data_IF_541963310238
#
_entry.id   IF_541963310238
#
_cell.length_a   1.000
_cell.length_b   1.000
_cell.length_c   1.000
_cell.angle_alpha   90.00
_cell.angle_beta   90.00
_cell.angle_gamma   90.00
#
_symmetry.space_group_name_H-M   'P 1'
#
loop_
_entity.id
_entity.type
_entity.pdbx_description
1 polymer ?
#
# COMPACT_ATOMS: atom_id res chain seq x y z
N UNK A 1 -35.27 31.08 12.78
CA UNK A 1 -34.36 30.04 13.99
C UNK A 1 -34.77 28.74 13.16
N UNK A 2 -33.12 28.55 12.56
CA UNK A 2 -33.35 27.12 12.03
C UNK A 2 -33.53 26.39 12.85
N UNK A 3 -34.51 25.13 12.64
CA UNK A 3 -34.94 23.84 13.75
C UNK A 3 -33.13 23.03 13.77
N UNK A 4 -33.26 23.34 15.22
CA UNK A 4 -31.52 22.16 15.82
C UNK A 4 -31.74 20.51 14.85
N UNK A 5 -32.44 20.16 14.83
CA UNK A 5 -33.27 18.98 13.95
C UNK A 5 -33.24 18.87 12.55
N UNK A 6 -33.12 20.29 11.71
CA UNK A 6 -32.93 20.35 10.36
C UNK A 6 -31.17 19.87 10.19
N UNK A 7 -30.52 20.76 11.15
CA UNK A 7 -29.29 21.09 10.92
C UNK A 7 -28.27 19.56 11.58
N UNK A 8 -29.10 18.57 12.60
CA UNK A 8 -28.68 17.49 12.46
C UNK A 8 -28.50 16.29 10.96
N UNK A 9 -29.78 16.47 10.60
CA UNK A 9 -30.10 15.91 9.31
C UNK A 9 -29.25 16.15 8.15
N UNK A 10 -28.48 17.38 8.05
CA UNK A 10 -27.59 18.10 7.14
C UNK A 10 -26.11 17.58 7.09
N UNK A 11 -25.58 17.49 8.35
CA UNK A 11 -24.39 17.02 9.09
C UNK A 11 -24.48 15.67 8.40
N UNK A 12 -25.52 14.41 8.58
CA UNK A 12 -25.45 13.24 8.31
C UNK A 12 -25.28 13.20 6.63
N UNK A 13 -25.19 14.28 6.01
CA UNK A 13 -25.63 13.76 4.53
C UNK A 13 -23.65 13.87 3.84
N UNK A 14 -22.82 15.05 4.72
CA UNK A 14 -21.63 15.20 4.38
C UNK A 14 -20.68 13.77 4.91
N UNK A 15 -20.69 13.10 5.16
CA UNK A 15 -19.97 11.93 4.91
C UNK A 15 -19.38 11.49 3.61
N UNK A 16 -18.42 11.89 3.04
CA UNK A 16 -17.55 11.59 2.24
C UNK A 16 -16.67 10.53 2.25
N UNK A 17 -17.42 9.55 1.68
CA UNK A 17 -16.39 8.58 1.87
C UNK A 17 -14.94 8.91 1.31
N UNK A 18 -13.67 9.51 0.91
CA UNK A 18 -12.72 8.91 0.12
C UNK A 18 -12.33 7.57 0.40
N UNK A 19 -12.49 7.20 -0.95
CA UNK A 19 -11.74 6.44 -1.36
C UNK A 19 -10.19 6.68 -0.93
N UNK A 20 -9.43 5.64 -0.37
CA UNK A 20 -7.88 5.66 -0.13
C UNK A 20 -7.07 6.15 -1.09
N UNK A 21 -7.20 7.54 -1.52
CA UNK A 21 -6.44 8.00 -2.54
C UNK A 21 -5.19 8.49 -1.85
N UNK A 22 -4.20 8.32 -1.71
CA UNK A 22 -2.56 9.01 -1.46
C UNK A 22 -2.00 9.86 -2.14
N UNK A 23 -1.39 10.83 -1.74
CA UNK A 23 -1.11 11.97 -2.66
C UNK A 23 0.44 11.68 -1.55
N UNK A 24 1.50 12.11 -2.65
CA UNK A 24 3.05 12.46 -2.15
C UNK A 24 3.77 11.69 -0.87
N UNK A 25 3.04 10.44 -0.85
CA UNK A 25 4.03 9.50 -0.23
C UNK A 25 6.02 9.39 -0.07
N UNK A 26 6.80 9.71 0.21
CA UNK A 26 7.90 9.81 -0.07
C UNK A 26 8.26 8.27 -0.17
N UNK A 27 9.31 8.70 -0.66
CA UNK A 27 10.45 6.98 -0.71
C UNK A 27 11.73 7.56 -1.85
N UNK A 28 12.36 6.33 -1.59
CA UNK A 28 14.06 6.34 -2.22
C UNK A 28 13.75 5.02 -2.95
N UNK A 29 14.64 5.45 -4.19
CA UNK A 29 15.14 4.35 -5.15
C UNK A 29 16.31 4.49 -5.57
N UNK A 30 16.78 3.22 -5.45
CA UNK A 30 17.92 2.69 -5.68
C UNK A 30 18.25 1.88 -7.37
N UNK A 31 19.02 3.46 -8.15
CA UNK A 31 19.32 3.45 -9.24
C UNK A 31 20.59 1.63 -9.34
N UNK A 32 20.48 1.12 -10.34
CA UNK A 32 21.42 -0.14 -10.87
C UNK A 32 22.88 0.36 -10.34
N UNK A 33 23.47 1.46 -10.73
CA UNK A 33 24.99 2.39 -10.11
C UNK A 33 25.07 2.64 -9.03
N UNK A 34 23.76 2.00 -7.89
CA UNK A 34 23.96 2.74 -6.92
C UNK A 34 23.18 3.87 -6.56
N UNK A 35 23.21 5.25 -7.37
CA UNK A 35 22.80 6.36 -6.93
C UNK A 35 21.38 6.22 -6.60
N UNK A 36 20.81 7.02 -5.51
CA UNK A 36 19.32 7.32 -4.93
C UNK A 36 18.78 8.27 -5.39
N UNK A 37 17.69 7.99 -5.52
CA UNK A 37 16.44 9.22 -6.21
C UNK A 37 15.10 9.34 -5.19
N UNK A 38 15.33 10.34 -4.33
CA UNK A 38 14.19 11.39 -3.64
C UNK A 38 12.64 11.28 -4.92
N UNK A 39 11.76 10.78 -4.49
CA UNK A 39 10.55 10.39 -5.24
C UNK A 39 9.70 10.35 -4.54
N UNK A 40 8.33 10.52 -4.73
CA UNK A 40 6.88 10.22 -4.31
C UNK A 40 6.10 8.89 -4.79
N UNK A 41 5.04 8.70 -3.85
CA UNK A 41 4.43 8.22 -4.66
C UNK A 41 2.70 8.41 -4.34
N UNK A 42 2.06 8.78 -5.59
CA UNK A 42 0.65 9.11 -5.26
C UNK A 42 -0.26 7.77 -6.06
N UNK A 43 -1.44 7.57 -5.61
CA UNK A 43 -2.65 6.79 -6.75
C UNK A 43 -3.39 5.68 -4.95
N UNK A 44 -4.08 4.84 -5.92
CA UNK A 44 -4.55 3.87 -4.83
C UNK A 44 -4.33 2.71 -5.29
N UNK A 45 -4.78 1.78 -5.05
CA UNK A 45 -4.70 -0.05 -5.43
C UNK A 45 -4.97 -0.27 -6.67
N UNK A 46 -5.88 0.52 -7.54
CA UNK A 46 -6.06 0.49 -8.89
C UNK A 46 -4.98 1.14 -10.07
N UNK A 47 -4.27 2.17 -9.27
CA UNK A 47 -3.72 2.89 -10.09
C UNK A 47 -2.90 3.50 -9.68
N UNK A 48 -1.28 3.90 -9.90
CA UNK A 48 -0.22 4.36 -8.70
C UNK A 48 0.86 4.76 -9.82
N UNK A 49 1.22 5.60 -9.15
CA UNK A 49 2.59 6.32 -9.71
C UNK A 49 3.50 6.82 -9.26
N UNK A 50 4.94 6.84 -9.54
CA UNK A 50 6.51 7.17 -8.99
C UNK A 50 6.56 8.35 -9.61
N UNK A 51 6.64 9.54 -8.61
CA UNK A 51 7.29 10.95 -9.56
C UNK A 51 8.08 11.81 -8.33
N UNK A 52 8.89 12.61 -9.08
CA UNK A 52 9.57 13.83 -8.29
C UNK A 52 8.44 14.96 -7.63
N UNK A 53 9.51 15.41 -7.11
CA UNK A 53 8.35 16.70 -6.75
C UNK A 53 8.13 17.54 -7.74
N UNK A 54 8.21 18.18 -9.03
CA UNK A 54 7.94 18.67 -9.99
C UNK A 54 6.57 17.83 -10.17
N UNK A 55 6.47 16.82 -10.25
CA UNK A 55 5.12 15.85 -10.35
C UNK A 55 5.54 15.30 -11.81
N UNK A 56 7.05 15.03 -12.13
CA UNK A 56 7.20 13.84 -13.13
C UNK A 56 7.64 13.08 -13.19
N UNK A 57 6.59 11.83 -13.47
CA UNK A 57 6.15 10.23 -13.40
C UNK A 57 7.50 9.46 -13.81
N UNK A 58 8.11 9.15 -13.06
CA UNK A 58 9.04 7.54 -12.89
C UNK A 58 8.73 6.39 -12.99
N UNK A 59 9.26 5.52 -14.30
CA UNK A 59 8.96 4.33 -14.86
C UNK A 59 10.11 3.55 -14.85
N UNK A 60 10.07 2.37 -14.11
CA UNK A 60 11.54 1.16 -14.05
C UNK A 60 11.59 0.74 -15.56
N UNK A 61 12.29 0.77 -16.21
CA UNK A 61 12.72 0.15 -17.63
C UNK A 61 13.10 -1.25 -17.58
N UNK A 62 11.75 -2.24 -17.89
CA UNK A 62 12.35 -3.72 -17.44
C UNK A 62 13.94 -4.14 -18.26
N UNK A 63 14.28 -3.44 -19.38
CA UNK A 63 15.41 -4.11 -20.15
C UNK A 63 16.62 -3.35 -19.18
N UNK A 64 17.11 -2.72 -18.85
CA UNK A 64 17.94 -2.65 -17.99
C UNK A 64 17.94 -2.10 -16.56
N UNK A 65 16.95 -2.06 -15.87
CA UNK A 65 16.50 -2.03 -14.55
C UNK A 65 16.87 -0.61 -14.29
N UNK A 66 16.98 0.66 -14.94
CA UNK A 66 17.12 1.78 -14.20
C UNK A 66 15.69 2.26 -14.52
N UNK A 67 15.37 3.52 -13.11
CA UNK A 67 14.58 4.29 -13.39
C UNK A 67 14.47 5.50 -14.41
N UNK A 68 13.20 5.43 -15.03
CA UNK A 68 13.58 6.52 -16.09
C UNK A 68 12.74 7.94 -15.88
N UNK A 69 12.32 9.42 -16.09
CA UNK A 69 11.27 9.93 -16.39
C UNK A 69 10.10 9.27 -17.44
N UNK A 70 9.25 8.95 -17.27
CA UNK A 70 8.06 8.50 -18.04
C UNK A 70 7.48 9.48 -19.25
N UNK A 71 7.66 8.92 -20.33
CA UNK A 71 7.21 9.85 -21.47
C UNK A 71 5.25 8.72 -21.69
N UNK A 72 4.79 9.66 -22.06
CA UNK A 72 3.36 8.91 -23.18
C UNK A 72 3.60 8.54 -24.49
N UNK A 73 3.45 7.25 -24.77
CA UNK A 73 3.14 6.71 -26.13
C UNK A 73 2.14 7.38 -26.85
N UNK A 74 1.54 7.73 -28.04
CA UNK A 74 0.64 7.95 -28.50
C UNK A 74 -0.38 7.50 -28.57
N UNK A 75 -0.92 5.74 -28.16
CA UNK A 75 -1.57 5.45 -26.87
C UNK A 75 -1.97 5.68 -26.22
N UNK A 76 -1.27 6.13 -25.34
CA UNK A 76 -1.51 6.67 -23.77
C UNK A 76 -1.21 5.94 -23.13
N UNK A 77 -0.06 4.85 -23.42
CA UNK A 77 0.70 4.10 -22.46
C UNK A 77 2.03 4.82 -21.75
N UNK A 78 2.42 4.67 -20.74
CA UNK A 78 3.37 4.91 -20.19
C UNK A 78 4.97 4.26 -20.69
N UNK A 79 5.90 5.48 -21.13
CA UNK A 79 7.00 4.44 -21.63
C UNK A 79 8.40 5.39 -20.82
N UNK A 80 9.43 4.63 -20.84
CA UNK A 80 10.68 5.18 -20.38
C UNK A 80 11.21 6.28 -21.18
N UNK A 81 11.39 7.23 -20.88
CA UNK A 81 12.09 8.34 -21.63
C UNK A 81 13.31 8.02 -21.68
N UNK A 82 14.54 8.57 -22.61
CA UNK A 82 15.63 9.08 -22.71
C UNK A 82 16.75 9.30 -21.16
N UNK A 83 15.92 10.28 -20.47
CA UNK A 83 16.89 10.63 -19.86
C UNK A 83 16.07 9.82 -17.94
N UNK A 84 17.19 9.76 -17.31
CA UNK A 84 17.28 8.48 -15.74
C UNK A 84 16.53 9.67 -14.82
N UNK A 85 15.72 8.78 -14.19
CA UNK A 85 15.34 9.81 -12.95
C UNK A 85 15.68 10.45 -11.91
N UNK A 86 16.18 11.72 -11.63
CA UNK A 86 16.85 12.15 -10.80
C UNK A 86 18.59 12.98 -11.35
N UNK A 87 18.28 13.07 -12.59
CA UNK A 87 19.20 13.61 -13.84
C UNK A 87 18.54 14.06 -14.86
N UNK A 88 19.09 15.50 -14.51
CA UNK A 88 18.79 16.45 -15.24
C UNK A 88 17.17 17.28 -14.93
N UNK A 89 16.60 17.53 -16.44
CA UNK A 89 15.25 18.76 -16.31
C UNK A 89 14.19 17.99 -17.25
N UNK A 90 13.16 16.88 -16.79
CA UNK A 90 12.54 16.51 -17.86
C UNK A 90 11.83 16.96 -18.79
N UNK A 91 11.80 18.98 -18.77
CA UNK A 91 11.35 19.66 -19.30
C UNK A 91 12.44 20.04 -20.73
N UNK A 92 13.61 19.60 -20.02
CA UNK A 92 14.45 19.56 -21.09
C UNK A 92 14.53 18.93 -22.18
N UNK A 93 13.79 17.68 -22.57
CA UNK A 93 13.29 17.05 -23.43
C UNK A 93 11.99 17.10 -23.55
N UNK A 94 11.01 17.67 -23.36
CA UNK A 94 9.64 18.48 -23.84
C UNK A 94 8.77 17.06 -23.00
N UNK A 95 9.17 16.53 -21.81
CA UNK A 95 7.83 15.53 -20.87
C UNK A 95 7.27 17.04 -20.12
N UNK A 96 6.10 16.60 -20.10
CA UNK A 96 4.94 17.23 -19.19
C UNK A 96 4.78 16.50 -17.93
N UNK A 97 4.39 16.90 -16.97
CA UNK A 97 4.17 16.54 -15.68
C UNK A 97 2.91 16.08 -15.30
N UNK A 98 2.59 14.81 -14.57
CA UNK A 98 1.58 14.15 -14.31
C UNK A 98 1.11 13.26 -14.99
N UNK A 99 2.21 12.50 -15.71
CA UNK A 99 1.68 11.34 -16.90
C UNK A 99 1.40 10.64 -15.70
N UNK A 100 0.29 9.75 -15.71
CA UNK A 100 -0.17 8.20 -15.25
C UNK A 100 -0.82 7.42 -16.19
N UNK A 101 -1.38 6.15 -16.02
CA UNK A 101 -2.05 5.26 -16.80
C UNK A 101 -3.15 5.66 -16.97
N UNK A 102 -3.70 5.19 -18.61
CA UNK A 102 -4.82 5.41 -18.96
C UNK A 102 -5.92 4.85 -18.11
N UNK A 103 -7.28 5.54 -18.22
CA UNK A 103 -8.43 5.49 -17.72
C UNK A 103 -9.23 4.07 -17.89
N UNK A 104 -8.66 3.34 -19.01
CA UNK A 104 -8.99 2.21 -19.26
C UNK A 104 -8.33 0.99 -18.45
N UNK A 105 -7.12 1.31 -18.28
CA UNK A 105 -6.01 0.18 -17.91
C UNK A 105 -6.35 0.91 -16.22
N UNK A 106 -6.95 1.87 -15.42
CA UNK A 106 -7.33 2.01 -14.46
C UNK A 106 -8.47 1.35 -14.22
N UNK A 107 -9.67 0.95 -14.68
CA UNK A 107 -10.65 0.32 -15.15
C UNK A 107 -10.69 -1.28 -15.01
N UNK A 108 -9.74 -1.40 -15.86
CA UNK A 108 -9.63 -2.88 -15.64
C UNK A 108 -8.40 -3.44 -14.94
N UNK A 109 -8.10 -2.56 -14.49
CA UNK A 109 -7.51 -3.11 -12.62
C UNK A 109 -8.43 -2.97 -11.89
N UNK A 110 -8.81 -2.40 -11.70
CA UNK A 110 -10.23 -1.96 -10.83
C UNK A 110 -11.32 -3.71 -10.93
N UNK A 111 -11.94 -3.66 -12.30
CA UNK A 111 -12.63 -4.92 -12.56
C UNK A 111 -11.80 -6.42 -11.90
N UNK A 112 -10.19 -6.21 -12.45
CA UNK A 112 -9.78 -7.36 -11.70
C UNK A 112 -9.57 -7.41 -10.46
N UNK A 113 -9.52 -6.63 -9.41
CA UNK A 113 -9.50 -6.63 -8.04
C UNK A 113 -11.40 -7.13 -8.06
N UNK A 114 -12.35 -6.43 -8.18
CA UNK A 114 -13.47 -6.43 -7.59
C UNK A 114 -13.94 -8.10 -8.49
N UNK A 115 -14.13 -8.38 -9.14
CA UNK A 115 -14.09 -9.58 -9.74
C UNK A 115 -13.12 -10.97 -9.19
N UNK A 116 -12.40 -10.79 -8.79
CA UNK A 116 -11.23 -11.30 -8.30
C UNK A 116 -11.83 -12.10 -6.74
N UNK A 117 -12.43 -10.85 -5.85
CA UNK A 117 -13.01 -11.06 -4.37
C UNK A 117 -14.25 -11.85 -4.86
N UNK A 118 -15.21 -11.57 -6.14
CA UNK A 118 -16.70 -11.82 -6.24
C UNK A 118 -16.56 -13.20 -6.51
N UNK A 119 -15.26 -13.89 -7.61
CA UNK A 119 -15.24 -15.57 -7.95
C UNK A 119 -14.56 -16.41 -6.95
N UNK A 120 -14.38 -15.59 -5.98
CA UNK A 120 -14.00 -16.93 -5.04
C UNK A 120 -15.22 -17.49 -3.78
N UNK A 121 -15.44 -18.84 -4.04
CA UNK A 121 -16.32 -19.29 -3.07
C UNK A 121 -15.63 -19.88 -2.00
N UNK A 122 -15.78 -18.26 -1.03
CA UNK A 122 -15.29 -18.26 0.22
C UNK A 122 -16.09 -19.00 1.28
N UNK A 123 -16.13 -19.25 2.32
CA UNK A 123 -16.81 -19.25 3.52
C UNK A 123 -16.70 -18.21 4.07
N UNK A 124 -17.80 -17.40 3.87
CA UNK A 124 -17.39 -16.34 4.83
C UNK A 124 -17.29 -16.95 6.33
N UNK A 125 -16.58 -15.64 6.81
CA UNK A 125 -15.94 -16.06 8.16
C UNK A 125 -17.48 -15.77 9.57
N UNK A 126 -16.89 -16.50 10.14
CA UNK A 126 -18.28 -16.82 11.21
C UNK A 126 -18.67 -15.32 11.95
N UNK A 127 -20.08 -15.03 11.58
CA UNK A 127 -20.35 -13.78 12.47
C UNK A 127 -20.84 -13.73 13.75
N UNK A 128 -20.24 -15.42 14.77
CA UNK A 128 -20.72 -15.14 15.80
C UNK A 128 -19.87 -16.22 15.99
N UNK A 129 -19.34 -16.47 17.46
CA UNK A 129 -18.30 -17.50 18.49
C UNK A 129 -16.98 -16.77 18.20
N UNK A 130 -15.80 -17.95 18.02
CA UNK A 130 -14.59 -17.50 18.19
C UNK A 130 -13.97 -17.61 16.95
N UNK A 131 -13.00 -16.74 16.55
CA UNK A 131 -12.08 -16.63 15.48
C UNK A 131 -10.69 -16.33 15.98
N UNK A 132 -9.99 -17.57 15.47
CA UNK A 132 -8.45 -17.74 15.43
C UNK A 132 -8.05 -16.84 14.22
N UNK A 133 -6.99 -15.86 14.59
CA UNK A 133 -6.66 -15.00 13.71
C UNK A 133 -4.74 -14.84 13.42
N UNK A 134 -4.38 -15.32 12.50
CA UNK A 134 -3.30 -15.48 12.53
C UNK A 134 -2.34 -14.17 11.56
N UNK A 135 -1.50 -13.45 12.57
CA UNK A 135 -0.59 -12.37 12.34
C UNK A 135 0.87 -12.82 12.09
N UNK A 136 1.31 -13.42 10.65
CA UNK A 136 2.87 -13.48 10.67
C UNK A 136 4.03 -11.95 10.05
N UNK A 137 4.84 -11.93 11.40
CA UNK A 137 5.87 -11.25 10.76
C UNK A 137 6.95 -12.08 9.77
N UNK A 138 7.23 -11.26 8.30
CA UNK A 138 7.73 -11.68 7.86
C UNK A 138 8.92 -10.53 7.30
N UNK A 139 9.89 -10.06 6.69
CA UNK A 139 10.93 -10.03 6.64
C UNK A 139 11.93 -10.15 5.81
N UNK A 140 12.29 -9.48 4.57
CA UNK A 140 13.16 -10.02 3.83
C UNK A 140 14.87 -9.94 4.51
N UNK A 141 15.80 -10.52 3.98
CA UNK A 141 17.17 -10.69 4.07
C UNK A 141 18.20 -9.07 4.28
N UNK A 142 17.26 -7.95 3.65
CA UNK A 142 18.07 -6.78 3.86
C UNK A 142 17.42 -5.60 4.81
N UNK A 143 15.77 -6.72 4.80
CA UNK A 143 15.56 -5.62 6.02
C UNK A 143 15.50 -5.78 7.63
N UNK A 144 16.36 -4.28 8.08
CA UNK A 144 16.34 -4.41 9.45
C UNK A 144 15.33 -5.02 10.62
N UNK A 145 15.76 -5.24 11.58
CA UNK A 145 14.67 -6.22 12.26
C UNK A 145 13.59 -5.25 12.96
N UNK A 146 12.18 -5.48 13.56
CA UNK A 146 11.33 -4.67 13.72
C UNK A 146 11.75 -3.54 15.22
N UNK A 147 11.71 -2.31 15.24
CA UNK A 147 12.27 -2.06 15.92
C UNK A 147 11.85 -2.11 17.52
N UNK A 148 10.34 -2.56 17.47
CA UNK A 148 9.69 -2.38 18.52
C UNK A 148 9.17 -3.50 19.26
N UNK A 149 8.56 -4.07 20.42
CA UNK A 149 8.59 -5.51 21.31
C UNK A 149 6.74 -5.64 20.30
N UNK A 150 6.89 -6.91 20.99
CA UNK A 150 6.13 -7.56 20.11
C UNK A 150 4.33 -7.15 20.58
N UNK A 151 4.06 -6.29 22.23
CA UNK A 151 3.57 -6.09 22.73
C UNK A 151 2.98 -4.50 21.66
N UNK A 152 3.92 -4.07 21.24
CA UNK A 152 3.59 -2.50 20.44
C UNK A 152 2.82 -2.99 19.47
N UNK A 153 3.35 -4.04 18.72
CA UNK A 153 1.96 -4.72 17.42
C UNK A 153 0.66 -5.20 17.66
N UNK A 154 0.80 -5.54 18.95
CA UNK A 154 -0.41 -6.77 19.56
C UNK A 154 -1.45 -5.98 19.85
N UNK A 155 -1.25 -4.45 20.57
CA UNK A 155 -2.23 -3.65 21.07
C UNK A 155 -3.40 -3.45 19.77
N UNK A 156 -2.63 -2.98 18.59
CA UNK A 156 -3.93 -2.77 17.39
C UNK A 156 -4.70 -3.74 17.29
N UNK A 157 -4.03 -5.06 17.41
CA UNK A 157 -5.20 -6.52 17.39
C UNK A 157 -6.29 -6.79 18.68
N UNK A 158 -5.07 -6.92 20.01
CA UNK A 158 -6.20 -7.32 20.97
C UNK A 158 -5.21 -6.36 22.06
N UNK A 159 -5.12 -5.63 22.37
CA UNK A 159 -5.20 -4.97 23.73
C UNK A 159 -6.36 -5.26 24.79
N UNK A 160 -5.70 -5.43 25.95
CA UNK A 160 -6.29 -5.35 27.22
C UNK A 160 -6.10 -4.05 28.23
N UNK A 161 -5.93 -3.06 27.46
CA UNK A 161 -6.33 -1.79 27.31
C UNK A 161 -7.28 -1.14 27.34
N UNK A 162 -7.82 -0.10 27.93
CA UNK A 162 -8.95 0.46 27.46
C UNK A 162 -8.83 1.56 26.27
N UNK A 163 -8.07 0.85 25.29
CA UNK A 163 -8.10 1.57 23.62
C UNK A 163 -8.93 0.62 22.55
N UNK A 164 -9.44 1.27 21.63
CA UNK A 164 -9.99 0.34 21.03
C UNK A 164 -8.65 -0.35 20.15
N UNK A 165 -9.00 -1.35 19.71
CA UNK A 165 -8.66 -2.84 18.55
C UNK A 165 -9.30 -3.24 17.64
N UNK A 166 -8.84 -4.45 16.87
CA UNK A 166 -9.69 -5.40 16.47
C UNK A 166 -10.22 -6.09 17.12
N UNK A 167 -9.44 -6.63 17.79
CA UNK A 167 -10.84 -7.68 18.64
C UNK A 167 -12.21 -6.88 19.42
N UNK A 168 -11.30 -5.60 19.91
CA UNK A 168 -13.04 -4.40 20.37
C UNK A 168 -13.74 -4.01 19.67
N UNK A 169 -13.37 -3.61 18.15
CA UNK A 169 -14.32 -3.18 17.49
C UNK A 169 -14.81 -4.20 16.88
N UNK A 170 -14.66 -6.06 16.55
CA UNK A 170 -15.72 -7.11 16.23
C UNK A 170 -16.63 -7.29 17.19
N UNK A 171 -16.28 -7.70 18.72
CA UNK A 171 -16.86 -7.73 19.43
C UNK A 171 -18.06 -6.52 19.78
N UNK A 172 -17.96 -5.62 19.84
CA UNK A 172 -18.76 -4.29 19.80
C UNK A 172 -19.81 -4.18 18.41
N UNK A 173 -19.51 -4.24 17.44
CA UNK A 173 -20.99 -4.49 16.42
C UNK A 173 -21.17 -5.94 16.01
N UNK A 174 -20.68 -6.81 16.46
CA UNK A 174 -21.22 -8.19 16.66
C UNK A 174 -22.49 -8.13 18.16
N UNK A 175 -22.34 -7.14 18.74
CA UNK A 175 -23.39 -7.05 19.99
C UNK A 175 -22.69 -8.54 21.13
N UNK A 176 -21.36 -8.42 20.85
CA UNK A 176 -20.83 -9.22 22.11
C UNK A 176 -20.77 -11.17 21.32
N UNK A 177 -21.20 -11.14 20.20
CA UNK A 177 -21.25 -12.30 19.50
C UNK A 177 -19.94 -13.17 18.89
N UNK A 178 -19.36 -12.23 18.64
CA UNK A 178 -18.10 -12.57 17.63
C UNK A 178 -16.76 -11.60 18.81
N UNK A 179 -16.14 -12.98 18.97
CA UNK A 179 -14.58 -12.69 19.40
C UNK A 179 -13.42 -12.81 18.40
N UNK A 180 -12.53 -11.85 18.29
CA UNK A 180 -11.39 -12.36 17.49
C UNK A 180 -10.46 -12.11 17.82
N UNK A 181 -9.47 -13.37 17.96
CA UNK A 181 -8.30 -13.90 19.09
C UNK A 181 -6.53 -13.94 18.20
N UNK A 182 -5.61 -12.98 18.01
CA UNK A 182 -5.09 -12.94 17.15
C UNK A 182 -3.40 -13.64 17.57
N UNK A 183 -3.15 -14.92 17.02
CA UNK A 183 -2.21 -15.32 17.17
C UNK A 183 -0.50 -14.94 16.34
N UNK A 184 0.58 -14.18 17.16
CA UNK A 184 1.23 -13.82 16.49
C UNK A 184 2.42 -14.69 16.12
N UNK A 185 2.84 -15.28 14.95
CA UNK A 185 3.76 -15.74 14.38
C UNK A 185 5.15 -15.13 13.48
N UNK A 186 6.70 -15.28 13.99
CA UNK A 186 6.79 -16.33 14.86
C UNK A 186 6.48 -16.47 16.29
N UNK A 187 6.14 -17.28 17.07
CA UNK A 187 5.89 -17.08 18.07
C UNK A 187 7.08 -16.86 18.98
N UNK A 188 7.03 -15.89 20.41
CA UNK A 188 8.32 -15.75 21.13
C UNK A 188 7.94 -16.00 22.68
N UNK A 189 9.21 -16.61 23.04
CA UNK A 189 9.19 -16.90 24.40
C UNK A 189 9.56 -15.40 25.88
N UNK A 190 10.03 -14.85 24.96
CA UNK A 190 10.68 -13.67 26.01
C UNK A 190 9.91 -12.26 25.41
N UNK A 191 9.17 -12.57 24.67
CA UNK A 191 8.23 -10.98 24.56
C UNK A 191 9.40 -10.36 23.33
N UNK A 192 10.21 -10.68 23.07
CA UNK A 192 10.92 -10.07 21.65
C UNK A 192 9.85 -10.22 20.75
N UNK A 193 9.94 -9.48 19.95
CA UNK A 193 9.66 -9.28 18.21
C UNK A 193 10.62 -10.24 17.43
N UNK A 194 10.14 -11.39 16.93
CA UNK A 194 11.02 -12.32 15.75
C UNK A 194 9.96 -12.30 14.59
N UNK A 195 10.61 -12.44 14.00
CA UNK A 195 9.89 -12.88 12.22
C UNK A 195 10.70 -13.87 11.28
N UNK A 196 9.67 -14.23 10.17
CA UNK A 196 10.76 -15.20 9.77
C UNK A 196 11.23 -14.22 8.60
N UNK A 197 12.33 -14.99 8.22
CA UNK A 197 13.59 -14.00 7.54
C UNK A 197 13.63 -14.75 6.43
N UNK A 198 13.17 -14.23 4.79
CA UNK A 198 13.18 -14.89 3.74
C UNK A 198 14.61 -14.55 3.48
N UNK A 199 14.95 -15.97 2.60
CA UNK A 199 16.50 -15.99 1.79
C UNK A 199 16.78 -15.07 0.84
N UNK A 200 15.77 -14.34 0.52
CA UNK A 200 15.77 -13.02 -0.65
C UNK A 200 15.94 -11.63 -0.23
N UNK A 201 16.61 -10.92 -0.34
CA UNK A 201 15.96 -9.57 -0.82
C UNK A 201 15.23 -8.94 -0.97
N UNK A 202 14.54 -8.02 -0.97
CA UNK A 202 13.12 -7.15 -1.03
C UNK A 202 12.66 -7.45 -2.51
N UNK A 203 14.38 -7.01 -3.23
CA UNK A 203 14.42 -6.53 -4.79
C UNK A 203 13.60 -8.01 -5.21
N UNK A 204 14.27 -9.47 -5.08
CA UNK A 204 13.69 -10.70 -5.78
C UNK A 204 12.13 -10.22 -5.69
N UNK A 205 11.31 -9.92 -5.25
CA UNK A 205 9.90 -9.75 -4.90
C UNK A 205 9.82 -8.72 -6.08
N UNK A 206 10.33 -7.85 -6.24
CA UNK A 206 9.52 -6.90 -7.27
C UNK A 206 8.93 -6.90 -8.89
N UNK A 207 9.20 -6.21 -9.64
CA UNK A 207 8.97 -6.45 -10.80
C UNK A 207 10.12 -6.55 -11.57
N UNK A 208 10.10 -7.62 -12.38
CA UNK A 208 11.36 -8.37 -13.12
C UNK A 208 12.21 -6.92 -13.64
N UNK A 209 13.49 -7.03 -13.30
CA UNK A 209 14.54 -6.36 -14.44
C UNK A 209 15.80 -6.95 -14.78
N UNK A 210 16.65 -6.85 -15.09
CA UNK A 210 17.86 -7.19 -15.68
C UNK A 210 19.03 -7.00 -14.05
N UNK A 211 18.38 -5.93 -14.12
CA UNK A 211 18.96 -5.46 -12.45
C UNK A 211 19.06 -5.95 -10.99
N UNK A 212 17.68 -6.62 -11.18
CA UNK A 212 16.63 -7.53 -9.94
C UNK A 212 16.10 -9.06 -10.74
N UNK A 213 16.73 -9.81 -10.60
CA UNK A 213 16.39 -11.13 -11.32
C UNK A 213 15.71 -12.13 -10.50
#
# INVERSE_FOLDING_TARGET
MIDIRICIIFIVFISNLSATWFEDIPRTLVQPNGESVECFITGDQYGRRLHDNNNFTIILNQEDGYYYYADQSPAGELIPSSLLAGLGDPRSIGLEPGYAISIELYNKNKEFYLNGVAAQETRDAPTSGEIAQINVFIRFADDPDFPFPRSHYDAVFQTDEDEPSLRHYFWEISYNTLMVNTFHYPGTFDGSNTAYVDEYNRSYYEPYSNANP
#
